data_IF_707002243303
#
_entry.id   IF_707002243303
#
_cell.length_a   1.000
_cell.length_b   1.000
_cell.length_c   1.000
_cell.angle_alpha   90.00
_cell.angle_beta   90.00
_cell.angle_gamma   90.00
#
_symmetry.space_group_name_H-M   'P 1'
#
loop_
_entity.id
_entity.type
_entity.pdbx_description
1 polymer ?
#
# COMPACT_ATOMS: atom_id res chain seq x y z
N UNK A 1 5.35 14.95 81.17
CA UNK A 1 4.69 13.10 81.93
C UNK A 1 3.37 12.82 80.77
N UNK A 2 3.91 11.15 80.45
CA UNK A 2 3.41 10.57 79.81
C UNK A 2 2.82 10.96 78.09
N UNK A 3 3.43 9.69 77.15
CA UNK A 3 3.42 8.94 77.07
C UNK A 3 2.62 9.05 75.99
N UNK A 4 2.65 7.94 74.62
CA UNK A 4 3.31 7.41 73.81
C UNK A 4 1.77 7.40 72.78
N UNK A 5 2.76 6.73 71.29
CA UNK A 5 2.36 6.46 69.92
C UNK A 5 2.97 6.76 68.67
N UNK A 6 3.72 6.64 68.39
CA UNK A 6 3.93 4.66 68.15
C UNK A 6 3.58 4.39 66.23
N UNK A 7 4.91 4.25 65.80
CA UNK A 7 5.12 3.58 64.45
C UNK A 7 4.49 4.41 62.90
N UNK A 8 5.63 4.47 62.16
CA UNK A 8 5.94 2.95 60.53
C UNK A 8 6.83 3.88 59.83
N UNK A 9 8.00 3.14 59.50
CA UNK A 9 8.49 3.16 58.70
C UNK A 9 8.06 2.84 57.17
N UNK A 10 8.24 3.24 55.80
CA UNK A 10 8.75 2.51 54.99
C UNK A 10 9.42 3.69 54.01
N UNK A 11 10.59 2.75 53.38
CA UNK A 11 11.54 3.21 52.50
C UNK A 11 10.39 2.84 50.68
N UNK A 12 10.37 3.56 49.73
CA UNK A 12 10.55 2.96 48.62
C UNK A 12 11.57 3.61 47.36
N UNK A 13 12.27 2.99 46.98
CA UNK A 13 12.93 2.96 46.17
C UNK A 13 12.10 2.78 44.41
N UNK A 14 12.32 3.33 43.61
CA UNK A 14 11.89 2.87 42.17
C UNK A 14 10.55 3.64 42.35
N UNK A 15 10.71 4.31 40.78
CA UNK A 15 10.94 3.67 39.42
C UNK A 15 10.80 4.90 38.71
N UNK A 16 12.22 5.31 37.78
CA UNK A 16 12.48 5.71 36.46
C UNK A 16 11.57 4.21 35.23
N UNK A 17 10.49 4.99 35.14
CA UNK A 17 9.53 4.47 34.08
C UNK A 17 9.19 5.32 33.35
N UNK A 18 10.89 5.70 32.14
CA UNK A 18 10.52 5.84 30.81
C UNK A 18 9.97 4.89 29.92
N UNK A 19 8.25 4.58 30.36
CA UNK A 19 7.35 3.48 29.60
C UNK A 19 8.35 4.14 27.78
N UNK A 20 9.29 2.99 27.37
CA UNK A 20 9.16 2.52 26.05
C UNK A 20 7.59 2.77 25.59
N UNK A 21 7.32 3.63 24.83
CA UNK A 21 6.25 3.99 24.28
C UNK A 21 6.73 2.55 22.63
N UNK A 22 5.61 1.68 22.54
CA UNK A 22 6.06 0.23 21.50
C UNK A 22 5.65 1.82 20.39
N UNK A 23 7.25 2.08 19.51
CA UNK A 23 6.97 2.74 18.48
C UNK A 23 6.29 1.60 17.07
N UNK A 24 5.47 1.78 16.76
CA UNK A 24 4.83 1.23 15.86
C UNK A 24 5.65 1.47 14.56
N UNK A 25 6.48 0.40 14.18
CA UNK A 25 6.80 0.51 12.88
C UNK A 25 6.63 1.38 11.84
N UNK A 26 6.80 2.48 11.63
CA UNK A 26 6.65 3.19 10.44
C UNK A 26 6.85 2.74 8.80
N UNK A 27 5.51 3.23 7.73
CA UNK A 27 5.54 2.63 6.74
C UNK A 27 6.10 3.79 5.81
N UNK A 28 6.87 3.03 4.47
CA UNK A 28 7.49 3.87 3.13
C UNK A 28 7.22 2.56 1.95
N UNK A 29 5.98 3.33 0.88
CA UNK A 29 5.73 2.73 0.08
C UNK A 29 6.37 3.46 -1.41
N UNK A 30 7.06 2.72 -2.19
CA UNK A 30 8.29 2.97 -2.75
C UNK A 30 7.52 2.59 -4.69
N UNK A 31 7.58 2.87 -5.55
CA UNK A 31 7.69 2.13 -6.75
C UNK A 31 8.48 2.58 -7.70
N UNK A 32 9.27 1.17 -8.53
CA UNK A 32 9.90 0.91 -9.31
C UNK A 32 9.35 0.16 -10.51
N UNK A 33 10.64 0.80 -11.69
CA UNK A 33 10.14 0.26 -13.20
C UNK A 33 11.10 -1.09 -12.89
N UNK A 34 10.59 -2.30 -13.10
CA UNK A 34 11.77 -3.34 -13.24
C UNK A 34 11.09 -3.85 -14.38
N UNK A 35 12.63 -4.07 -15.39
CA UNK A 35 12.41 -4.67 -16.46
C UNK A 35 13.35 -6.05 -16.13
N UNK A 36 12.83 -7.37 -16.19
CA UNK A 36 13.29 -8.44 -16.31
C UNK A 36 13.70 -9.31 -17.45
N UNK A 37 14.93 -10.28 -18.08
CA UNK A 37 14.63 -10.86 -18.93
C UNK A 37 14.06 -12.29 -18.81
N UNK A 38 14.21 -13.31 -19.68
CA UNK A 38 13.51 -14.57 -19.97
C UNK A 38 13.74 -15.35 -19.14
N UNK A 39 15.16 -15.53 -18.08
CA UNK A 39 15.62 -15.87 -17.38
C UNK A 39 15.01 -15.57 -15.99
N UNK A 40 13.93 -14.44 -15.82
CA UNK A 40 13.93 -13.39 -14.79
C UNK A 40 14.83 -12.58 -14.49
N UNK A 41 15.77 -12.70 -14.65
CA UNK A 41 16.99 -11.62 -13.83
C UNK A 41 16.46 -10.13 -13.85
N UNK A 42 16.74 -9.05 -13.26
CA UNK A 42 16.45 -7.86 -13.16
C UNK A 42 17.69 -7.56 -14.04
N UNK A 43 17.39 -6.98 -15.29
CA UNK A 43 17.97 -6.25 -16.46
C UNK A 43 18.04 -4.49 -16.32
N UNK A 44 17.30 -4.19 -15.94
CA UNK A 44 16.94 -2.73 -15.95
C UNK A 44 15.85 -2.26 -14.51
N UNK A 45 16.72 -1.28 -13.76
CA UNK A 45 15.41 -0.86 -12.59
C UNK A 45 15.86 0.71 -13.08
N UNK A 46 14.51 1.16 -12.80
CA UNK A 46 14.23 2.89 -12.98
C UNK A 46 13.15 2.93 -11.36
N UNK A 47 13.97 3.56 -10.17
CA UNK A 47 13.25 4.30 -9.16
C UNK A 47 12.06 5.39 -10.36
N UNK A 48 10.93 5.11 -9.75
CA UNK A 48 9.54 5.57 -10.29
C UNK A 48 9.04 6.82 -8.99
N UNK A 49 9.48 6.48 -7.77
CA UNK A 49 8.99 7.82 -6.74
C UNK A 49 10.65 8.08 -5.87
N UNK A 50 10.46 9.50 -6.57
CA UNK A 50 11.94 10.27 -6.07
C UNK A 50 11.98 10.15 -4.36
N UNK A 51 12.48 9.23 -3.48
CA UNK A 51 13.56 9.14 -2.73
C UNK A 51 14.72 9.80 -2.11
N UNK A 52 15.09 9.42 -1.21
CA UNK A 52 16.68 10.04 -1.20
C UNK A 52 17.92 9.09 -1.35
N UNK A 53 19.21 9.13 -1.38
CA UNK A 53 19.76 8.20 -2.34
C UNK A 53 20.05 6.96 -0.95
N UNK A 54 20.03 7.26 0.35
CA UNK A 54 20.26 6.66 1.59
C UNK A 54 19.38 5.24 1.82
N UNK A 55 17.81 5.75 1.15
CA UNK A 55 17.02 4.83 1.26
C UNK A 55 16.94 3.82 -0.14
N UNK A 56 17.12 4.36 -1.68
CA UNK A 56 16.85 4.05 -3.11
C UNK A 56 18.20 2.81 -3.09
N UNK A 57 19.60 3.52 -2.67
CA UNK A 57 20.48 3.28 -2.95
C UNK A 57 20.40 1.34 -2.89
N UNK A 58 20.62 1.45 -1.12
CA UNK A 58 20.47 -0.16 -0.67
C UNK A 58 19.34 -0.76 -1.38
N UNK A 59 18.12 -0.46 -0.89
CA UNK A 59 17.24 -0.87 -1.76
C UNK A 59 16.93 -1.36 -3.28
N UNK A 60 17.50 -0.56 -4.07
CA UNK A 60 17.90 -1.09 -5.63
C UNK A 60 19.12 -2.03 -5.73
N UNK A 61 19.97 -1.88 -4.66
CA UNK A 61 20.83 -3.22 -4.63
C UNK A 61 19.86 -4.63 -4.33
N UNK A 62 19.35 -4.48 -3.51
CA UNK A 62 17.98 -5.78 -3.10
C UNK A 62 17.55 -6.24 -3.97
N UNK A 63 16.72 -5.12 -4.42
CA UNK A 63 16.03 -5.66 -5.87
C UNK A 63 16.14 -6.27 -6.76
N UNK A 64 17.52 -5.98 -7.31
CA UNK A 64 18.50 -6.47 -8.34
C UNK A 64 18.95 -7.96 -8.17
N UNK A 65 19.05 -8.48 -6.85
CA UNK A 65 19.15 -9.75 -6.67
C UNK A 65 17.94 -10.30 -6.35
N UNK A 66 16.99 -10.31 -6.85
CA UNK A 66 15.66 -10.66 -7.18
C UNK A 66 15.33 -11.63 -8.38
N UNK A 67 14.81 -12.79 -8.18
CA UNK A 67 13.73 -13.49 -9.35
C UNK A 67 12.37 -13.38 -9.85
N UNK A 68 12.25 -13.26 -11.06
CA UNK A 68 10.78 -12.86 -11.11
C UNK A 68 10.59 -14.08 -12.06
N UNK A 69 8.95 -14.89 -11.93
CA UNK A 69 8.63 -15.62 -13.42
C UNK A 69 8.38 -14.07 -14.25
N UNK A 70 8.88 -14.06 -15.16
CA UNK A 70 8.34 -13.24 -16.69
C UNK A 70 7.34 -13.71 -16.99
N UNK A 71 6.70 -12.68 -17.72
CA UNK A 71 5.53 -13.45 -18.66
C UNK A 71 5.77 -13.69 -19.94
N UNK A 72 4.83 -14.81 -20.62
CA UNK A 72 5.09 -15.66 -21.94
C UNK A 72 4.09 -15.05 -22.92
N UNK A 73 4.73 -15.51 -24.03
CA UNK A 73 4.23 -15.32 -25.52
C UNK A 73 4.03 -16.87 -25.97
N UNK A 74 2.89 -17.17 -26.15
CA UNK A 74 2.68 -18.68 -26.56
C UNK A 74 3.21 -19.91 -25.97
N UNK A 75 3.34 -19.54 -24.25
CA UNK A 75 3.87 -20.17 -23.52
C UNK A 75 5.90 -19.84 -23.33
N UNK A 76 6.19 -18.81 -24.32
CA UNK A 76 7.60 -18.74 -24.22
C UNK A 76 7.92 -17.74 -23.53
N UNK A 77 8.34 -17.73 -22.18
CA UNK A 77 9.27 -16.76 -21.68
C UNK A 77 9.98 -15.52 -22.33
N UNK A 78 9.44 -14.33 -22.02
CA UNK A 78 10.38 -13.00 -22.59
C UNK A 78 10.42 -12.04 -21.60
N UNK A 79 10.99 -10.69 -22.28
CA UNK A 79 11.39 -10.28 -21.56
C UNK A 79 10.34 -9.03 -21.10
N UNK A 80 10.40 -8.88 -19.75
CA UNK A 80 8.72 -8.40 -18.78
C UNK A 80 9.20 -6.90 -17.98
N UNK A 81 8.84 -5.99 -18.59
CA UNK A 81 8.25 -4.78 -18.02
C UNK A 81 7.24 -5.00 -16.98
N UNK A 82 7.23 -4.56 -15.34
CA UNK A 82 6.38 -3.95 -14.48
C UNK A 82 6.60 -3.54 -13.67
N UNK A 83 5.25 -2.29 -13.07
CA UNK A 83 5.59 -1.95 -11.68
C UNK A 83 6.00 -2.66 -10.77
N UNK A 84 6.39 -2.67 -9.87
CA UNK A 84 6.94 -3.32 -8.70
C UNK A 84 7.18 -2.11 -7.40
N UNK A 85 5.84 -2.54 -6.31
CA UNK A 85 5.34 -2.04 -5.59
C UNK A 85 6.29 -2.81 -4.14
N UNK A 86 7.08 -1.65 -3.31
CA UNK A 86 7.81 -2.42 -2.12
C UNK A 86 7.47 -1.59 -1.24
N UNK A 87 6.56 -1.65 0.07
CA UNK A 87 6.49 -1.35 1.72
C UNK A 87 7.82 -1.58 2.22
N UNK A 88 8.36 -0.58 3.08
CA UNK A 88 9.06 -0.64 3.94
C UNK A 88 9.00 -0.51 5.00
N UNK A 89 9.28 -1.70 6.01
CA UNK A 89 9.21 -0.69 7.41
C UNK A 89 9.68 -0.14 8.23
N UNK A 90 9.98 0.63 9.08
CA UNK A 90 10.99 1.69 9.45
C UNK A 90 11.22 1.76 10.98
N UNK A 91 12.02 0.89 11.43
CA UNK A 91 11.86 0.87 13.26
C UNK A 91 12.83 1.90 13.66
N UNK A 92 12.50 2.74 14.53
CA UNK A 92 13.24 3.51 15.54
C UNK A 92 14.25 1.84 16.44
N UNK A 93 15.75 2.45 16.35
CA UNK A 93 16.58 1.60 16.70
C UNK A 93 17.57 2.70 17.53
N UNK A 94 17.73 3.45 18.79
CA UNK A 94 18.35 4.29 19.42
C UNK A 94 18.49 5.50 18.63
N UNK A 95 20.12 5.26 17.67
CA UNK A 95 20.30 6.65 17.23
C UNK A 95 19.95 6.29 15.07
N UNK A 96 19.71 4.87 14.87
CA UNK A 96 19.56 4.37 13.67
C UNK A 96 18.06 4.16 13.37
N UNK A 97 17.84 3.59 12.37
CA UNK A 97 16.85 2.72 11.94
C UNK A 97 16.71 1.75 11.45
N UNK A 98 16.11 0.37 11.79
CA UNK A 98 16.48 -0.92 10.82
C UNK A 98 15.14 -0.86 9.72
N UNK A 99 15.30 -0.91 8.59
CA UNK A 99 14.47 -0.89 7.44
C UNK A 99 14.37 -2.18 6.77
N UNK A 100 13.05 -2.73 6.84
CA UNK A 100 13.02 -4.25 6.34
C UNK A 100 11.60 -4.07 5.09
N UNK A 101 12.02 -4.75 4.25
CA UNK A 101 10.71 -5.10 3.27
C UNK A 101 9.33 -5.64 3.60
N UNK A 102 8.66 -5.03 4.25
CA UNK A 102 7.38 -5.76 4.82
C UNK A 102 6.52 -6.21 3.68
N UNK A 103 6.27 -5.44 2.53
CA UNK A 103 5.24 -5.81 1.12
C UNK A 103 5.67 -5.70 0.21
N UNK A 104 6.09 -6.54 -0.62
CA UNK A 104 6.19 -6.33 -2.38
C UNK A 104 4.62 -7.07 -2.83
N UNK A 105 4.50 -6.45 -4.38
CA UNK A 105 3.47 -6.47 -5.28
C UNK A 105 4.52 -6.01 -6.71
N UNK A 106 3.58 -7.17 -7.35
CA UNK A 106 4.19 -6.08 -8.95
C UNK A 106 2.38 -6.00 -9.85
N UNK A 107 2.18 -4.95 -10.63
CA UNK A 107 1.65 -4.91 -11.32
C UNK A 107 1.42 -3.26 -12.25
N UNK A 108 0.24 -3.04 -12.78
CA UNK A 108 0.30 -2.01 -13.60
C UNK A 108 0.52 -0.52 -12.90
N UNK A 109 0.74 0.63 -13.29
CA UNK A 109 0.80 2.12 -12.67
C UNK A 109 -0.41 2.85 -13.19
N UNK A 110 -0.87 3.44 -11.91
CA UNK A 110 -1.65 4.42 -12.70
C UNK A 110 -0.82 5.69 -12.91
N UNK A 111 -1.11 6.16 -14.03
CA UNK A 111 -0.47 7.70 -14.71
C UNK A 111 -1.40 8.83 -15.11
N UNK A 112 -2.77 8.34 -14.64
CA UNK A 112 -3.75 9.69 -14.70
C UNK A 112 -4.73 9.09 -13.93
N UNK A 113 -4.89 10.07 -13.18
CA UNK A 113 -6.07 10.26 -12.43
C UNK A 113 -7.26 11.15 -12.35
N UNK A 114 -8.47 11.30 -12.33
CA UNK A 114 -9.88 12.17 -11.96
C UNK A 114 -10.06 12.69 -10.83
N UNK A 115 -10.22 13.69 -10.78
CA UNK A 115 -10.27 13.80 -8.67
C UNK A 115 -11.77 13.15 -8.67
N UNK A 116 -11.74 12.34 -7.48
CA UNK A 116 -12.47 11.76 -6.72
C UNK A 116 -13.19 12.93 -6.01
N UNK A 117 -13.96 13.43 -6.35
CA UNK A 117 -15.42 14.32 -5.47
C UNK A 117 -16.29 13.62 -4.06
N UNK A 118 -15.78 14.48 -3.30
CA UNK A 118 -16.78 14.04 -2.35
C UNK A 118 -18.35 14.22 -2.29
N UNK A 119 -18.93 13.47 -2.46
CA UNK A 119 -20.40 13.54 -2.79
C UNK A 119 -20.81 14.80 -1.71
N UNK A 120 -21.71 15.81 -2.42
CA UNK A 120 -22.27 17.11 -1.31
C UNK A 120 -23.14 16.56 -0.44
N UNK A 121 -24.08 15.55 -0.91
CA UNK A 121 -25.60 14.52 -0.10
C UNK A 121 -24.95 14.19 1.14
N UNK A 122 -23.67 13.84 1.20
CA UNK A 122 -22.68 13.25 2.15
C UNK A 122 -21.95 14.05 3.27
N UNK A 123 -21.82 15.05 2.84
CA UNK A 123 -21.49 17.09 3.38
C UNK A 123 -22.12 17.52 4.97
N UNK A 124 -23.55 16.51 5.12
CA UNK A 124 -24.27 17.19 6.13
C UNK A 124 -24.05 17.05 7.44
N UNK A 125 -23.35 17.67 8.00
CA UNK A 125 -22.96 17.61 10.09
C UNK A 125 -23.41 16.32 10.70
N UNK A 126 -22.92 15.27 10.78
CA UNK A 126 -23.42 14.34 11.41
C UNK A 126 -23.02 14.44 12.74
N UNK A 127 -23.37 15.36 13.33
CA UNK A 127 -23.89 15.26 14.94
C UNK A 127 -21.89 15.39 15.64
N UNK A 128 -21.02 15.66 15.01
CA UNK A 128 -19.83 15.64 15.36
C UNK A 128 -19.12 14.37 15.38
N UNK A 129 -19.15 13.58 14.58
CA UNK A 129 -18.50 12.44 14.18
C UNK A 129 -18.09 12.49 12.45
N UNK A 130 -16.53 11.86 13.11
CA UNK A 130 -15.86 11.52 11.69
C UNK A 130 -16.59 10.38 10.58
N UNK A 131 -16.28 11.03 9.62
CA UNK A 131 -17.16 10.47 8.59
C UNK A 131 -16.09 9.27 7.99
N UNK A 132 -16.16 8.07 7.86
CA UNK A 132 -15.21 7.40 6.97
C UNK A 132 -16.41 6.30 5.89
N UNK A 133 -15.75 6.43 4.78
CA UNK A 133 -16.04 5.15 3.59
C UNK A 133 -14.97 4.42 2.79
N UNK A 134 -14.94 3.06 2.67
CA UNK A 134 -13.97 2.50 2.16
C UNK A 134 -15.00 1.63 0.92
N UNK A 135 -14.49 2.40 -0.53
CA UNK A 135 -14.96 1.75 -1.42
C UNK A 135 -14.04 1.20 -2.44
N UNK A 136 -14.31 -0.35 -2.47
CA UNK A 136 -13.63 -1.19 -3.59
C UNK A 136 -13.31 -1.64 -4.94
N UNK A 137 -13.13 -1.27 -5.79
CA UNK A 137 -13.33 -1.33 -7.35
C UNK A 137 -12.41 -2.13 -8.14
N UNK A 138 -13.17 -3.33 -8.85
CA UNK A 138 -12.62 -3.51 -9.52
C UNK A 138 -12.72 -3.54 -11.11
N UNK A 139 -11.26 -3.08 -11.79
CA UNK A 139 -10.95 -1.78 -12.83
C UNK A 139 -10.38 -2.64 -13.80
N UNK A 140 -11.05 -3.30 -14.72
CA UNK A 140 -10.24 -3.69 -16.16
C UNK A 140 -9.64 -2.33 -17.52
N UNK A 141 -8.42 -3.15 -17.98
CA UNK A 141 -7.90 -1.73 -18.45
C UNK A 141 -7.37 -2.94 -19.84
N UNK A 142 -7.27 -2.11 -20.71
CA UNK A 142 -7.01 -2.37 -22.42
C UNK A 142 -5.02 -2.80 -22.63
N UNK A 143 -4.78 -3.20 -23.51
CA UNK A 143 -3.39 -3.43 -23.57
C UNK A 143 -2.45 -1.55 -23.95
N UNK A 144 -2.99 -0.64 -23.91
CA UNK A 144 -2.94 1.04 -24.12
C UNK A 144 -3.04 1.41 -22.82
N UNK A 145 -3.54 0.64 -21.93
CA UNK A 145 -3.63 0.83 -20.01
C UNK A 145 -5.50 1.88 -20.17
N UNK A 146 -5.95 1.90 -21.18
CA UNK A 146 -7.60 2.93 -21.14
C UNK A 146 -8.26 1.65 -20.21
N UNK A 147 -9.03 2.66 -19.01
CA UNK A 147 -10.26 1.96 -18.57
C UNK A 147 -11.16 1.50 -19.20
N UNK A 148 -11.52 0.26 -19.40
CA UNK A 148 -12.45 -0.70 -20.40
C UNK A 148 -13.73 -1.10 -19.62
N UNK A 149 -13.18 -1.64 -18.25
CA UNK A 149 -14.97 -1.84 -17.18
C UNK A 149 -14.24 -1.14 -15.62
N UNK A 150 -15.80 -1.17 -14.94
CA UNK A 150 -15.10 -0.38 -13.95
C UNK A 150 -16.50 -1.39 -12.54
N UNK A 151 -16.07 -2.11 -11.98
CA UNK A 151 -17.42 -2.55 -10.92
C UNK A 151 -17.02 -2.68 -9.68
N UNK A 152 -17.86 -2.68 -8.48
CA UNK A 152 -17.60 -3.30 -7.19
C UNK A 152 -16.18 -4.23 -7.29
N UNK A 153 -15.68 -4.42 -6.23
CA UNK A 153 -14.86 -6.04 -6.13
C UNK A 153 -15.52 -7.12 -5.52
N UNK A 154 -15.09 -8.06 -4.76
CA UNK A 154 -15.68 -9.27 -4.99
C UNK A 154 -15.40 -9.24 -3.01
N UNK A 155 -16.77 -9.19 -2.11
CA UNK A 155 -16.40 -8.92 -0.97
C UNK A 155 -16.20 -7.22 -0.81
N UNK A 156 -16.30 -6.67 -1.11
CA UNK A 156 -16.13 -5.04 -0.97
C UNK A 156 -17.06 -5.22 0.23
N UNK A 157 -16.89 -4.56 1.46
CA UNK A 157 -18.07 -3.96 2.63
C UNK A 157 -18.87 -3.36 2.41
N UNK A 158 -20.32 -4.29 2.53
CA UNK A 158 -21.66 -3.20 2.08
C UNK A 158 -21.69 -1.43 2.85
N UNK A 159 -21.52 -0.87 1.95
CA UNK A 159 -20.90 0.97 1.58
C UNK A 159 -22.04 1.28 1.29
N UNK A 160 -21.86 2.71 1.14
CA UNK A 160 -22.89 3.61 0.61
C UNK A 160 -22.84 3.81 -0.93
N UNK A 161 -23.81 3.46 -1.63
CA UNK A 161 -24.06 3.16 -2.55
C UNK A 161 -23.51 4.63 -3.54
N UNK A 162 -23.73 5.65 -3.40
CA UNK A 162 -23.06 7.22 -3.29
C UNK A 162 -21.82 7.15 -3.63
N UNK A 163 -21.18 6.61 -2.60
CA UNK A 163 -19.63 6.61 -2.57
C UNK A 163 -19.45 6.01 -3.83
N UNK A 164 -19.48 4.49 -3.71
CA UNK A 164 -19.17 3.55 -5.06
C UNK A 164 -19.81 4.18 -6.38
N UNK A 165 -20.81 4.71 -7.01
CA UNK A 165 -21.34 5.82 -8.03
C UNK A 165 -20.34 6.58 -8.33
N UNK A 166 -19.87 7.28 -7.55
CA UNK A 166 -19.34 8.57 -7.88
C UNK A 166 -17.37 8.43 -8.30
N UNK A 167 -17.22 6.94 -7.22
CA UNK A 167 -15.75 6.61 -7.42
C UNK A 167 -16.04 5.68 -8.52
N UNK A 168 -16.88 5.01 -9.12
CA UNK A 168 -16.68 3.81 -10.43
C UNK A 168 -17.21 5.72 -11.19
N UNK A 169 -17.85 6.62 -11.57
CA UNK A 169 -17.54 7.39 -12.39
C UNK A 169 -16.65 8.14 -12.76
N UNK A 170 -15.46 8.29 -11.59
CA UNK A 170 -14.27 8.85 -11.81
C UNK A 170 -13.17 8.37 -12.25
N UNK A 171 -13.19 7.10 -11.75
CA UNK A 171 -12.43 6.00 -12.14
C UNK A 171 -12.26 5.69 -13.75
N UNK A 172 -13.54 5.57 -14.24
CA UNK A 172 -13.99 5.18 -15.49
C UNK A 172 -12.40 6.29 -16.78
N UNK A 173 -12.63 7.45 -16.21
CA UNK A 173 -11.22 8.49 -16.88
C UNK A 173 -9.88 8.09 -16.60
N UNK A 174 -9.56 7.49 -15.74
CA UNK A 174 -8.09 6.69 -15.14
C UNK A 174 -7.74 5.65 -16.82
N UNK A 175 -6.12 6.64 -16.43
CA UNK A 175 -5.53 5.50 -17.35
C UNK A 175 -4.37 4.71 -16.64
N UNK A 176 -3.48 3.14 -17.29
CA UNK A 176 -2.59 3.21 -16.43
C UNK A 176 -1.44 2.67 -17.31
N UNK A 177 -0.32 2.83 -16.95
CA UNK A 177 0.83 1.91 -17.68
C UNK A 177 0.53 0.88 -17.42
N UNK A 178 0.04 -0.27 -18.81
CA UNK A 178 0.39 -1.97 -18.30
C UNK A 178 1.61 -1.99 -18.52
N UNK A 179 1.82 -3.53 -17.68
CA UNK A 179 2.68 -4.49 -17.56
C UNK A 179 2.88 -4.68 -19.58
N UNK A 180 4.64 -5.47 -19.26
CA UNK A 180 4.11 -5.71 -20.68
C UNK A 180 5.30 -6.34 -20.65
N UNK A 181 4.76 -7.20 -22.16
CA UNK A 181 5.70 -8.82 -22.30
C UNK A 181 6.15 -8.49 -24.11
N UNK A 182 7.83 -8.69 -23.75
CA UNK A 182 8.08 -8.52 -25.56
C UNK A 182 7.68 -7.17 -25.94
N UNK A 183 8.10 -6.24 -24.85
CA UNK A 183 7.20 -4.75 -25.40
C UNK A 183 5.99 -4.60 -25.84
N UNK A 184 4.91 -5.39 -25.55
CA UNK A 184 3.71 -5.54 -25.68
C UNK A 184 2.82 -5.61 -24.56
N UNK A 185 1.78 -3.82 -24.43
CA UNK A 185 0.99 -3.74 -22.90
C UNK A 185 0.43 -5.15 -22.93
N UNK A 186 -0.14 -5.78 -21.56
CA UNK A 186 -0.86 -6.26 -21.13
C UNK A 186 -1.92 -6.19 -20.32
N UNK A 187 -3.09 -6.11 -21.36
CA UNK A 187 -4.51 -5.87 -20.49
C UNK A 187 -4.67 -6.75 -19.51
N UNK A 188 -5.23 -6.20 -18.45
CA UNK A 188 -5.33 -6.56 -17.15
C UNK A 188 -6.47 -6.02 -16.17
N UNK A 189 -6.59 -6.35 -14.71
CA UNK A 189 -7.60 -5.84 -14.15
C UNK A 189 -6.34 -5.64 -12.51
N UNK A 190 -7.29 -4.57 -11.91
CA UNK A 190 -6.75 -4.18 -10.84
C UNK A 190 -7.67 -4.22 -9.78
N UNK A 191 -7.15 -4.66 -8.02
CA UNK A 191 -8.21 -3.89 -7.19
C UNK A 191 -7.55 -2.63 -6.68
N UNK A 192 -8.73 -1.40 -6.82
CA UNK A 192 -8.73 -0.40 -6.02
C UNK A 192 -9.19 0.17 -5.31
N UNK A 193 -8.71 0.11 -3.65
CA UNK A 193 -9.71 0.67 -2.61
C UNK A 193 -9.32 2.07 -2.47
N UNK A 194 -10.81 2.83 -2.94
CA UNK A 194 -10.58 4.28 -2.45
C UNK A 194 -11.47 4.69 -1.29
N UNK A 195 -10.69 5.11 -0.14
CA UNK A 195 -11.52 5.40 0.88
C UNK A 195 -11.47 7.69 0.89
N UNK A 196 -12.36 7.56 1.83
CA UNK A 196 -12.85 8.77 1.67
C UNK A 196 -13.42 8.88 3.39
N UNK A 197 -13.03 10.61 3.78
CA UNK A 197 -12.86 10.73 5.19
C UNK A 197 -13.39 12.26 5.04
N UNK A 198 -13.98 12.84 5.97
CA UNK A 198 -14.35 14.00 6.43
C UNK A 198 -13.79 14.01 8.13
N UNK A 199 -12.61 14.82 7.92
CA UNK A 199 -12.10 15.16 9.44
C UNK A 199 -12.25 16.39 9.90
N UNK A 200 -12.69 16.29 11.59
CA UNK A 200 -13.24 17.33 12.26
C UNK A 200 -11.26 17.58 13.13
N UNK A 201 -10.71 18.82 12.82
CA UNK A 201 -9.79 19.36 13.32
C UNK A 201 -9.30 19.38 14.63
N UNK A 202 -10.15 19.38 15.85
CA UNK A 202 -10.34 19.08 17.32
C UNK A 202 -10.38 17.76 17.32
N UNK A 203 -10.23 16.52 16.82
CA UNK A 203 -10.66 15.09 17.10
C UNK A 203 -9.41 14.32 16.41
N UNK A 204 -8.33 13.17 17.35
CA UNK A 204 -7.15 13.32 16.93
C UNK A 204 -7.45 12.13 15.75
N UNK A 205 -6.78 11.97 14.52
CA UNK A 205 -6.71 11.10 13.32
C UNK A 205 -7.15 9.38 13.52
N UNK A 206 -6.93 8.90 14.48
CA UNK A 206 -6.46 7.87 14.76
C UNK A 206 -7.52 6.70 14.01
N UNK A 207 -8.78 7.24 13.23
CA UNK A 207 -10.26 6.19 12.97
C UNK A 207 -9.95 6.35 11.68
N UNK A 208 -9.49 7.55 11.10
CA UNK A 208 -9.98 8.09 9.57
C UNK A 208 -8.89 6.93 8.70
N UNK A 209 -8.02 6.28 8.84
CA UNK A 209 -7.78 5.53 8.12
C UNK A 209 -8.66 4.67 7.02
N UNK A 210 -8.84 5.19 5.90
CA UNK A 210 -9.40 4.52 4.83
C UNK A 210 -8.45 2.91 4.82
N UNK A 211 -9.42 1.90 5.83
CA UNK A 211 -8.63 0.68 6.04
C UNK A 211 -8.79 -0.59 5.19
N UNK A 212 -7.27 -1.19 5.58
CA UNK A 212 -7.14 -2.30 4.65
C UNK A 212 -8.14 -3.12 4.28
N UNK A 213 -8.78 -3.57 3.00
CA UNK A 213 -9.25 -4.40 2.54
C UNK A 213 -8.33 -5.93 1.92
N UNK A 214 -8.89 -6.61 2.30
CA UNK A 214 -8.42 -7.91 2.16
C UNK A 214 -9.42 -9.12 1.20
N UNK A 215 -8.59 -9.35 -0.05
CA UNK A 215 -9.39 -9.80 -1.40
C UNK A 215 -9.50 -10.79 -0.86
N UNK A 216 -10.85 -11.38 -1.39
CA UNK A 216 -11.68 -13.10 -0.98
C UNK A 216 -10.11 -13.80 -1.38
N UNK A 217 -10.05 -14.88 -0.59
CA UNK A 217 -9.10 -15.89 -1.21
C UNK A 217 -7.62 -15.22 -1.27
N UNK A 218 -7.40 -14.51 -0.93
CA UNK A 218 -5.78 -14.03 -0.68
C UNK A 218 -5.44 -13.22 0.90
N UNK A 219 -4.41 -13.88 1.14
CA UNK A 219 -3.80 -13.33 2.25
C UNK A 219 -3.55 -12.02 2.58
N UNK A 220 -2.86 -11.05 1.53
CA UNK A 220 -2.77 -9.94 1.91
C UNK A 220 -3.97 -8.93 1.33
N UNK A 221 -3.95 -7.95 2.36
CA UNK A 221 -4.45 -6.71 2.75
C UNK A 221 -4.31 -5.79 1.94
N UNK A 222 -5.24 -4.73 0.82
CA UNK A 222 -4.84 -3.69 -0.40
C UNK A 222 -5.12 -2.39 0.75
N UNK A 223 -3.91 -1.19 1.07
CA UNK A 223 -4.77 -0.05 1.42
C UNK A 223 -5.54 0.74 0.56
N UNK A 224 -5.60 2.15 1.60
CA UNK A 224 -6.49 3.13 0.34
C UNK A 224 -4.77 3.82 -0.02
N UNK A 225 -4.91 4.12 -1.88
CA UNK A 225 -4.31 4.68 -2.55
C UNK A 225 -3.67 3.28 -3.19
N UNK A 226 -3.37 2.32 -3.11
CA UNK A 226 -2.89 1.30 -3.25
C UNK A 226 -3.64 0.44 -4.81
N UNK A 227 -2.54 -0.04 -5.23
CA UNK A 227 -3.31 -0.71 -6.68
C UNK A 227 -2.65 -2.45 -7.01
N UNK A 228 -3.33 -3.54 -6.38
CA UNK A 228 -3.53 -4.51 -6.44
C UNK A 228 -3.59 -5.28 -8.03
N UNK A 229 -3.01 -5.39 -8.43
CA UNK A 229 -3.04 -6.24 -10.01
C UNK A 229 -3.37 -7.97 -9.49
N UNK A 230 -4.77 -8.15 -10.18
CA UNK A 230 -5.75 -9.32 -10.08
C UNK A 230 -4.84 -10.43 -10.85
N UNK A 231 -3.84 -10.42 -11.79
CA UNK A 231 -3.33 -11.43 -12.15
C UNK A 231 -2.02 -10.60 -13.04
N UNK A 232 -0.98 -10.18 -12.08
CA UNK A 232 -0.20 -9.99 -12.70
C UNK A 232 1.15 -10.48 -13.62
N UNK A 233 1.84 -10.11 -14.71
CA UNK A 233 2.87 -10.71 -15.62
C UNK A 233 3.49 -11.07 -15.15
N UNK A 234 4.50 -10.66 -14.09
CA UNK A 234 5.70 -10.39 -13.63
C UNK A 234 5.26 -10.78 -12.18
N UNK A 235 5.94 -12.19 -11.57
CA UNK A 235 5.58 -12.60 -10.44
C UNK A 235 6.99 -13.15 -9.95
N UNK A 236 6.98 -12.51 -8.26
CA UNK A 236 8.38 -12.66 -7.81
C UNK A 236 8.42 -13.72 -7.21
N UNK A 237 9.23 -14.67 -7.57
CA UNK A 237 10.11 -15.84 -6.99
C UNK A 237 10.53 -15.69 -5.79
N UNK A 238 11.20 -14.32 -5.39
CA UNK A 238 12.12 -14.76 -4.47
C UNK A 238 11.36 -14.52 -2.98
N UNK A 239 11.40 -15.30 -2.05
CA UNK A 239 11.51 -14.70 -0.42
C UNK A 239 11.96 -13.54 0.23
N UNK A 240 11.09 -12.58 0.15
CA UNK A 240 11.96 -10.97 -0.09
C UNK A 240 11.49 -10.10 1.38
N UNK A 241 10.22 -10.75 1.92
CA UNK A 241 9.81 -10.24 2.80
C UNK A 241 10.37 -10.05 4.13
N UNK A 242 10.72 -9.33 5.04
CA UNK A 242 11.72 -9.59 6.51
C UNK A 242 13.27 -8.91 6.13
N UNK A 243 13.44 -9.29 4.49
CA UNK A 243 14.56 -8.82 3.94
C UNK A 243 15.25 -7.18 4.70
N UNK A 244 16.01 -6.84 5.12
CA UNK A 244 16.98 -5.70 5.92
C UNK A 244 17.60 -5.18 4.74
N UNK A 245 17.47 -3.53 4.45
CA UNK A 245 18.51 -2.56 3.24
C UNK A 245 19.85 -2.88 4.21
#
# INVERSE_FOLDING_TARGET
MRATGLIAVLALLGSTHAVGADRVPSHVDTAWVVTSDAEGHVVKLMQHTRYKAEVAKPLAKLIRSWAFEPGSINGQPQVTQTTLHVRLSVEPRRERYLTRVADVHTGPRVVRTAELRFPNSQLKPRDGHNYSALTVLKVKYNQNGKVTAVSAAPGTPPGNEVFMRVSMASVKRWSFEPERVGGHGVAGAVYLPIGYALWHPSRSSAGAECGSWQVPGRERAVRGGEVLSENPVARLNSEVVGSAL
#
